data_IF_566177545953
#
_entry.id   IF_566177545953
#
_cell.length_a   1.000
_cell.length_b   1.000
_cell.length_c   1.000
_cell.angle_alpha   90.00
_cell.angle_beta   90.00
_cell.angle_gamma   90.00
#
_symmetry.space_group_name_H-M   'P 1'
#
loop_
_entity.id
_entity.type
_entity.pdbx_description
1 polymer ?
#
# COMPACT_ATOMS: atom_id res chain seq x y z
N UNK A 1 25.65 20.66 -7.69
CA UNK A 1 24.39 21.42 -6.72
C UNK A 1 23.25 21.77 -7.67
N UNK A 2 22.41 20.66 -7.97
CA UNK A 2 21.22 20.51 -8.66
C UNK A 2 20.62 19.61 -8.82
N UNK A 3 19.81 18.77 -8.19
CA UNK A 3 19.40 17.36 -7.84
C UNK A 3 18.12 18.05 -8.88
N UNK A 4 17.53 16.70 -9.86
CA UNK A 4 16.36 16.60 -10.46
C UNK A 4 15.50 16.80 -10.49
N UNK A 5 14.36 17.45 -10.98
CA UNK A 5 12.84 17.46 -10.96
C UNK A 5 13.13 16.47 -11.85
N UNK A 6 12.02 15.46 -11.16
CA UNK A 6 11.05 14.47 -11.78
C UNK A 6 9.84 14.86 -11.25
N UNK A 7 9.50 15.79 -11.73
CA UNK A 7 8.16 16.02 -11.59
C UNK A 7 7.20 15.35 -12.63
N UNK A 8 6.50 14.13 -12.90
CA UNK A 8 5.48 13.67 -13.79
C UNK A 8 4.70 15.23 -13.73
N UNK A 9 4.87 16.08 -14.72
CA UNK A 9 3.79 16.72 -15.23
C UNK A 9 3.13 16.23 -16.51
N UNK A 10 1.88 15.17 -16.29
CA UNK A 10 1.07 15.31 -17.28
C UNK A 10 0.47 16.69 -17.27
N UNK A 11 0.28 17.94 -18.33
CA UNK A 11 -0.31 18.45 -18.22
C UNK A 11 -1.39 18.09 -19.44
N UNK A 12 -2.74 18.00 -19.05
CA UNK A 12 -3.82 17.82 -19.92
C UNK A 12 -4.85 19.01 -19.20
N UNK A 13 -4.97 19.59 -19.84
CA UNK A 13 -5.76 20.96 -19.91
C UNK A 13 -7.00 20.30 -20.12
N UNK A 14 -7.88 19.98 -19.16
CA UNK A 14 -9.71 20.03 -19.36
C UNK A 14 -9.89 19.70 -17.51
N UNK A 15 -11.20 20.93 -17.44
CA UNK A 15 -11.46 20.40 -16.11
C UNK A 15 -12.43 19.02 -15.98
N UNK A 16 -11.75 18.81 -15.04
CA UNK A 16 -12.24 17.17 -14.31
C UNK A 16 -11.91 16.71 -13.14
N UNK A 17 -12.53 16.30 -12.31
CA UNK A 17 -12.42 16.04 -10.76
C UNK A 17 -10.61 15.45 -10.74
N UNK A 18 -9.81 15.86 -9.89
CA UNK A 18 -8.88 15.07 -9.92
C UNK A 18 -9.01 14.10 -9.70
N UNK A 19 -9.48 12.88 -10.43
CA UNK A 19 -9.16 11.30 -10.15
C UNK A 19 -7.55 11.42 -10.03
N UNK A 20 -7.01 10.44 -9.36
CA UNK A 20 -5.92 10.49 -9.27
C UNK A 20 -5.39 9.11 -10.55
N UNK A 21 -4.97 9.75 -11.36
CA UNK A 21 -4.38 9.06 -12.87
C UNK A 21 -4.24 7.58 -12.65
N UNK A 22 -4.80 6.95 -13.47
CA UNK A 22 -5.00 5.50 -13.89
C UNK A 22 -3.69 5.46 -14.10
N UNK A 23 -2.91 3.97 -13.42
CA UNK A 23 -1.25 3.82 -14.09
C UNK A 23 -1.31 2.91 -14.68
N UNK A 24 -1.24 2.93 -16.22
CA UNK A 24 -1.30 2.51 -17.73
C UNK A 24 -2.77 1.98 -17.52
N UNK A 25 -2.71 0.63 -17.75
CA UNK A 25 -4.00 0.38 -18.05
C UNK A 25 -4.67 -0.58 -16.11
N UNK A 26 -4.08 -0.18 -15.30
CA UNK A 26 -4.64 -0.70 -14.06
C UNK A 26 -5.55 0.75 -13.41
N UNK A 27 -6.62 1.08 -12.78
CA UNK A 27 -6.80 1.74 -12.24
C UNK A 27 -5.68 2.51 -10.93
N UNK A 28 -5.76 3.49 -10.51
CA UNK A 28 -4.84 3.89 -9.51
C UNK A 28 -4.96 2.51 -8.34
N UNK A 29 -6.65 2.82 -7.69
CA UNK A 29 -6.66 2.03 -6.20
C UNK A 29 -6.36 -0.22 -6.84
N UNK A 30 -6.25 -0.36 -8.09
CA UNK A 30 -6.17 -1.71 -8.88
C UNK A 30 -4.25 -1.65 -7.94
N UNK A 31 -3.57 -0.68 -8.83
CA UNK A 31 -1.93 -0.75 -8.17
C UNK A 31 -1.58 -0.82 -7.00
N UNK A 32 -2.25 0.23 -6.26
CA UNK A 32 -2.05 0.52 -4.83
C UNK A 32 -2.62 -0.90 -3.99
N UNK A 33 -3.29 -1.69 -4.38
CA UNK A 33 -3.44 -2.82 -3.48
C UNK A 33 -2.98 -3.66 -3.80
N UNK A 34 -2.35 -4.01 -5.16
CA UNK A 34 -1.85 -4.88 -5.41
C UNK A 34 -0.22 -4.62 -4.93
N UNK A 35 0.31 -3.29 -4.73
CA UNK A 35 1.79 -3.39 -4.08
C UNK A 35 1.72 -3.16 -2.42
N UNK A 36 0.51 -2.80 -2.09
CA UNK A 36 0.29 -3.14 -0.69
C UNK A 36 0.23 -4.66 -0.07
N UNK A 37 0.28 -5.63 -1.34
CA UNK A 37 0.60 -6.56 -1.35
C UNK A 37 2.02 -7.55 -1.22
N UNK A 38 2.90 -6.67 -1.70
CA UNK A 38 4.33 -6.76 -1.82
C UNK A 38 4.99 -6.48 -0.40
N UNK A 39 3.92 -5.10 -0.05
CA UNK A 39 4.82 -4.74 1.35
C UNK A 39 4.00 -5.84 2.42
N UNK A 40 2.94 -6.42 2.18
CA UNK A 40 2.38 -7.28 3.39
C UNK A 40 3.29 -8.10 3.29
N UNK A 41 3.67 -9.24 2.44
CA UNK A 41 4.38 -10.25 2.10
C UNK A 41 6.12 -9.70 3.21
N UNK A 42 6.45 -8.59 2.84
CA UNK A 42 7.74 -7.95 3.61
C UNK A 42 7.38 -8.13 5.36
N UNK A 43 6.18 -7.78 5.31
CA UNK A 43 6.16 -7.34 7.38
C UNK A 43 6.31 -9.20 7.32
N UNK A 44 5.24 -9.65 7.41
CA UNK A 44 5.14 -11.06 6.97
C UNK A 44 5.68 -12.06 7.19
N UNK A 45 6.67 -12.08 6.43
CA UNK A 45 8.24 -12.64 6.40
C UNK A 45 8.85 -12.41 7.81
N UNK A 46 9.02 -10.80 8.11
CA UNK A 46 9.76 -10.86 9.95
C UNK A 46 8.74 -11.57 10.57
N UNK A 47 7.83 -11.22 10.69
CA UNK A 47 6.76 -11.67 11.53
C UNK A 47 6.52 -13.21 11.65
N UNK A 48 7.32 -14.17 11.11
CA UNK A 48 7.80 -15.49 10.67
C UNK A 48 8.90 -16.07 11.18
N UNK A 49 9.49 -14.86 10.80
CA UNK A 49 10.51 -14.84 11.14
C UNK A 49 11.81 -14.02 11.32
N UNK A 50 11.87 -13.46 12.86
CA UNK A 50 12.02 -12.27 12.99
C UNK A 50 14.14 -11.68 12.41
N UNK A 51 14.53 -13.40 12.07
CA UNK A 51 15.90 -13.05 12.02
C UNK A 51 16.51 -13.33 10.43
N UNK A 52 15.09 -13.33 9.17
CA UNK A 52 15.14 -13.16 8.04
C UNK A 52 16.09 -12.16 7.57
N UNK A 53 16.62 -12.24 6.65
CA UNK A 53 17.60 -11.78 6.10
C UNK A 53 17.04 -10.43 5.36
N UNK A 54 17.25 -9.34 5.91
CA UNK A 54 16.07 -8.01 5.61
C UNK A 54 16.83 -7.57 4.07
N UNK A 55 18.18 -8.39 3.46
CA UNK A 55 18.59 -7.86 2.41
C UNK A 55 17.95 -8.68 0.80
N UNK A 56 17.68 -10.02 1.39
CA UNK A 56 17.28 -10.78 0.60
C UNK A 56 15.00 -10.69 0.64
N UNK A 57 14.88 -10.52 1.84
CA UNK A 57 13.47 -9.49 1.99
C UNK A 57 13.13 -8.45 0.98
N UNK A 58 13.88 -7.48 1.21
CA UNK A 58 14.02 -6.47 0.76
C UNK A 58 14.17 -6.68 -1.21
N UNK A 59 14.70 -7.83 -1.25
CA UNK A 59 14.80 -7.81 -2.99
C UNK A 59 14.17 -8.55 -3.65
N UNK A 60 13.01 -9.21 -2.81
CA UNK A 60 12.11 -9.76 -3.09
C UNK A 60 10.71 -9.03 -2.80
N UNK A 61 10.81 -8.07 -2.41
CA UNK A 61 9.28 -7.13 -2.01
C UNK A 61 9.62 -6.09 -3.50
N UNK A 62 11.17 -5.49 -3.81
CA UNK A 62 11.59 -4.91 -5.10
C UNK A 62 10.71 -6.16 -6.34
N UNK A 63 11.20 -6.94 -6.54
CA UNK A 63 10.76 -7.71 -7.15
C UNK A 63 9.18 -8.40 -7.70
N UNK A 64 8.87 -8.27 -6.03
CA UNK A 64 6.95 -8.03 -6.45
C UNK A 64 6.73 -6.65 -7.16
N UNK A 65 7.55 -5.78 -6.74
CA UNK A 65 6.57 -4.08 -7.12
C UNK A 65 6.75 -3.91 -8.19
N UNK A 66 8.35 -4.40 -9.38
CA UNK A 66 8.37 -4.67 -10.36
C UNK A 66 7.49 -5.44 -10.87
N UNK A 67 7.04 -6.42 -10.57
CA UNK A 67 5.95 -7.16 -11.52
C UNK A 67 4.43 -6.37 -11.27
N UNK A 68 4.24 -5.85 -10.45
CA UNK A 68 3.10 -4.92 -10.27
C UNK A 68 2.90 -3.69 -11.25
N UNK A 69 4.27 -3.60 -11.52
CA UNK A 69 4.68 -2.13 -12.21
C UNK A 69 4.48 -2.91 -13.61
N UNK A 70 5.11 -3.82 -13.93
CA UNK A 70 5.07 -4.34 -15.25
C UNK A 70 3.63 -4.39 -15.44
N UNK A 71 2.95 -5.35 -14.56
CA UNK A 71 1.26 -5.63 -14.98
C UNK A 71 0.80 -4.41 -15.35
N UNK A 72 0.69 -3.08 -14.54
CA UNK A 72 -0.15 -1.93 -14.94
C UNK A 72 0.51 -0.93 -16.02
N UNK A 73 1.60 -0.84 -16.78
CA UNK A 73 2.22 -0.42 -17.43
C UNK A 73 3.53 -0.65 -18.43
N UNK A 74 3.51 -2.22 -18.70
CA UNK A 74 3.84 -3.01 -20.22
C UNK A 74 3.92 -2.41 -21.46
N UNK A 75 3.03 -1.06 -21.99
CA UNK A 75 3.34 -0.54 -22.76
C UNK A 75 3.55 0.55 -23.07
N UNK A 76 3.89 1.13 -21.44
CA UNK A 76 4.69 2.51 -21.49
C UNK A 76 6.52 2.71 -20.87
N UNK A 77 6.51 1.26 -20.15
CA UNK A 77 7.77 1.79 -19.20
C UNK A 77 8.50 -0.09 -19.59
N UNK A 78 10.19 0.39 -20.55
CA UNK A 78 10.69 -0.72 -20.19
C UNK A 78 10.69 -1.48 -19.10
N UNK A 79 11.14 -2.77 -18.78
CA UNK A 79 11.38 -3.70 -17.73
C UNK A 79 12.85 -2.94 -16.46
N UNK A 80 13.67 -2.17 -17.25
CA UNK A 80 14.82 -1.48 -17.07
C UNK A 80 14.51 -0.26 -16.59
N UNK A 81 13.43 0.75 -17.09
CA UNK A 81 12.97 1.81 -16.42
C UNK A 81 12.33 1.47 -15.63
N UNK A 82 11.19 0.38 -15.18
CA UNK A 82 10.37 0.46 -13.85
C UNK A 82 11.51 -0.02 -13.19
N UNK A 83 12.63 -1.08 -13.07
CA UNK A 83 13.43 -1.59 -12.16
C UNK A 83 14.23 0.26 -11.88
N UNK A 84 14.52 0.41 -12.48
CA UNK A 84 15.69 1.95 -12.28
C UNK A 84 14.48 3.29 -11.05
N UNK A 85 13.31 3.18 -11.71
CA UNK A 85 12.37 3.91 -10.89
C UNK A 85 11.69 3.29 -9.78
N UNK A 86 11.82 2.05 -9.30
CA UNK A 86 11.69 1.27 -7.82
C UNK A 86 12.90 1.70 -7.17
N UNK A 87 14.27 1.21 -7.66
CA UNK A 87 15.85 1.16 -6.90
C UNK A 87 15.57 3.11 -7.06
N UNK A 88 15.24 3.50 -7.22
CA UNK A 88 15.41 5.24 -6.75
C UNK A 88 14.11 5.34 -5.83
N UNK A 89 12.96 4.78 -5.87
CA UNK A 89 12.40 4.84 -5.12
C UNK A 89 12.18 4.87 -3.50
N UNK A 90 13.01 3.60 -3.57
CA UNK A 90 12.62 2.05 -2.66
C UNK A 90 14.46 2.16 -2.43
N UNK A 91 14.30 2.65 -1.12
CA UNK A 91 15.93 2.44 -0.70
C UNK A 91 15.67 1.27 0.72
N UNK A 92 17.14 0.40 0.80
CA UNK A 92 17.13 -0.37 1.58
C UNK A 92 17.46 -0.09 3.17
N UNK A 93 17.92 0.68 3.05
CA UNK A 93 18.28 1.72 4.72
C UNK A 93 17.35 2.25 4.98
N UNK A 94 16.14 2.57 4.66
CA UNK A 94 15.16 3.35 4.82
C UNK A 94 14.34 1.50 5.54
N UNK A 95 13.67 0.72 4.51
CA UNK A 95 13.29 -0.43 5.46
C UNK A 95 14.05 -1.07 6.39
N UNK A 96 14.91 -1.42 6.04
CA UNK A 96 15.88 -2.67 6.86
C UNK A 96 16.68 -1.72 8.40
N UNK A 97 17.06 -0.91 7.78
CA UNK A 97 18.26 -0.52 8.69
C UNK A 97 17.07 0.75 9.70
N UNK A 98 16.46 1.66 9.38
CA UNK A 98 16.03 3.20 9.44
C UNK A 98 14.58 3.15 10.15
N UNK A 99 13.53 2.64 9.33
CA UNK A 99 12.14 2.60 9.21
C UNK A 99 11.45 1.45 8.40
N UNK A 100 11.08 0.39 9.16
CA UNK A 100 10.11 -0.53 8.40
C UNK A 100 8.80 1.09 8.64
N UNK A 101 8.97 1.79 9.47
CA UNK A 101 7.25 2.80 9.52
C UNK A 101 7.37 3.28 8.22
N UNK A 102 7.53 3.54 7.26
CA UNK A 102 7.21 4.27 5.97
C UNK A 102 5.52 3.16 6.12
N UNK A 103 4.66 3.67 7.31
CA UNK A 103 3.42 4.19 6.43
C UNK A 103 3.56 5.61 5.52
N UNK A 104 3.75 5.55 4.38
CA UNK A 104 4.28 6.57 3.50
C UNK A 104 3.48 7.71 3.80
N UNK A 105 4.19 8.57 4.51
CA UNK A 105 4.02 9.85 4.93
C UNK A 105 3.97 10.60 3.03
N UNK A 106 3.34 11.01 3.56
CA UNK A 106 2.78 11.86 1.95
C UNK A 106 3.84 13.15 1.82
N UNK A 107 4.86 12.65 1.33
CA UNK A 107 6.19 13.96 1.00
C UNK A 107 6.03 15.07 1.50
N UNK A 108 5.93 15.96 1.88
CA UNK A 108 5.96 17.32 2.50
C UNK A 108 6.09 18.00 1.16
N UNK A 109 6.64 17.55 0.15
CA UNK A 109 6.55 18.26 -1.36
C UNK A 109 4.91 18.42 -2.03
N UNK A 110 4.47 16.79 -1.74
CA UNK A 110 3.40 16.61 -1.88
C UNK A 110 1.69 17.21 -1.26
N UNK A 111 2.04 17.85 -0.51
CA UNK A 111 0.73 18.35 0.89
C UNK A 111 1.71 20.10 1.50
N UNK A 112 1.25 20.42 1.33
CA UNK A 112 1.20 22.02 2.19
C UNK A 112 1.17 21.79 3.88
N UNK A 113 1.89 20.88 4.28
CA UNK A 113 1.78 20.76 5.96
C UNK A 113 2.76 22.21 6.85
N UNK A 114 2.42 22.03 8.17
CA UNK A 114 3.05 22.97 8.66
C UNK A 114 4.78 22.85 8.82
N UNK A 115 5.77 23.42 9.91
CA UNK A 115 6.90 23.06 9.84
C UNK A 115 7.27 22.28 11.13
N UNK A 116 6.10 21.79 12.15
CA UNK A 116 5.89 21.40 12.90
C UNK A 116 5.80 19.65 11.94
N UNK A 117 5.53 19.57 11.49
CA UNK A 117 4.54 18.10 11.17
C UNK A 117 5.49 17.09 10.85
N UNK A 118 6.92 17.29 10.50
CA UNK A 118 7.94 16.16 10.42
C UNK A 118 8.42 16.06 11.59
N UNK A 119 8.85 16.71 12.54
CA UNK A 119 8.72 16.33 13.93
C UNK A 119 7.85 15.46 14.46
N UNK A 120 6.42 16.11 14.31
CA UNK A 120 5.27 15.65 14.87
C UNK A 120 5.36 13.71 14.40
N UNK A 121 5.88 13.94 13.28
CA UNK A 121 5.49 12.55 12.57
C UNK A 121 6.45 11.36 13.06
N UNK A 122 7.55 11.98 13.12
CA UNK A 122 8.95 11.62 13.68
C UNK A 122 8.35 10.79 15.44
N UNK A 123 7.84 11.83 15.78
CA UNK A 123 7.14 11.41 16.91
C UNK A 123 5.83 10.67 17.22
N UNK A 124 5.20 10.39 16.49
CA UNK A 124 4.27 9.00 16.00
C UNK A 124 4.51 7.73 16.14
N UNK A 125 5.95 7.63 14.91
CA UNK A 125 6.27 6.57 14.80
C UNK A 125 7.53 6.16 15.81
N UNK A 126 7.68 7.06 17.00
CA UNK A 126 9.10 6.46 17.95
C UNK A 126 8.96 5.11 18.72
N UNK A 127 7.49 4.87 19.25
CA UNK A 127 7.26 3.59 19.97
C UNK A 127 7.20 2.56 18.93
N UNK A 128 6.43 2.65 17.82
CA UNK A 128 6.25 1.38 17.00
C UNK A 128 7.98 1.10 16.32
N UNK A 129 8.09 2.04 15.90
CA UNK A 129 9.95 2.06 15.37
C UNK A 129 10.77 1.26 16.47
N UNK A 130 11.07 1.61 17.75
CA UNK A 130 11.76 0.83 18.83
C UNK A 130 11.44 -0.55 19.29
N UNK A 131 9.98 -0.89 19.34
CA UNK A 131 9.21 -1.91 19.21
C UNK A 131 10.10 -2.88 17.82
N UNK A 132 9.68 -2.61 16.85
CA UNK A 132 9.85 -3.13 15.14
C UNK A 132 11.00 -3.06 15.45
N UNK A 133 12.10 -2.69 15.43
CA UNK A 133 13.86 -2.86 15.44
C UNK A 133 14.30 -3.88 16.70
N UNK A 134 13.66 -3.94 17.81
CA UNK A 134 14.07 -5.10 18.60
C UNK A 134 13.39 -6.57 18.67
N UNK A 135 12.32 -6.41 18.38
CA UNK A 135 11.87 -7.78 17.59
C UNK A 135 10.70 -7.45 16.56
N UNK A 136 10.74 -7.94 15.39
CA UNK A 136 9.76 -7.60 13.92
C UNK A 136 9.03 -8.98 14.25
N UNK A 137 8.74 -9.77 15.08
CA UNK A 137 7.64 -10.47 15.61
C UNK A 137 6.53 -10.54 16.84
N UNK A 138 7.23 -8.88 17.82
CA UNK A 138 6.32 -8.79 18.55
C UNK A 138 4.93 -8.47 18.43
N UNK A 139 4.12 -9.48 19.16
CA UNK A 139 2.81 -9.56 18.78
C UNK A 139 1.87 -7.47 19.08
N UNK A 140 2.62 -7.23 19.90
CA UNK A 140 2.01 -5.38 20.24
C UNK A 140 2.47 -4.97 18.87
N UNK A 141 3.29 -5.11 18.01
CA UNK A 141 3.62 -4.53 16.45
C UNK A 141 2.03 -4.23 16.22
N UNK A 142 1.18 -4.75 16.06
CA UNK A 142 -0.34 -5.07 15.51
C UNK A 142 -1.21 -3.39 16.42
N UNK A 143 -1.54 -3.24 17.59
CA UNK A 143 -1.53 -2.26 18.34
C UNK A 143 -0.98 -0.92 17.91
N UNK A 144 0.51 -0.94 18.07
CA UNK A 144 1.28 -0.15 17.73
C UNK A 144 1.70 0.62 16.69
N UNK A 145 1.39 -0.08 15.51
CA UNK A 145 1.35 0.51 14.43
C UNK A 145 -0.29 1.04 14.08
N UNK A 146 -1.70 0.46 14.64
CA UNK A 146 -2.57 1.29 15.10
C UNK A 146 -2.75 2.11 15.82
N UNK A 147 -1.89 2.51 16.74
CA UNK A 147 -1.69 3.43 17.24
C UNK A 147 -1.28 4.85 16.43
N UNK A 148 -0.01 4.67 16.39
CA UNK A 148 0.91 5.18 14.96
C UNK A 148 0.20 5.83 13.79
N UNK A 149 -0.80 5.24 13.03
CA UNK A 149 -1.77 5.58 12.03
C UNK A 149 -2.67 6.18 12.94
N UNK A 150 -3.21 6.05 13.62
CA UNK A 150 -4.33 7.38 14.47
C UNK A 150 -3.53 8.68 14.69
N UNK A 151 -2.19 8.57 15.09
CA UNK A 151 -1.17 9.27 15.70
C UNK A 151 -1.10 10.21 14.43
N UNK A 152 -0.64 9.69 13.35
CA UNK A 152 -0.12 10.65 11.51
C UNK A 152 -1.58 10.72 11.40
N UNK A 153 -2.70 10.27 11.48
CA UNK A 153 -3.89 11.39 10.60
C UNK A 153 -4.24 12.43 11.79
N UNK A 154 -4.43 12.11 12.79
CA UNK A 154 -4.38 13.59 13.72
C UNK A 154 -3.58 14.46 13.39
N UNK A 155 -2.23 14.30 13.20
CA UNK A 155 -1.22 14.92 12.71
C UNK A 155 -1.48 15.78 11.32
N UNK A 156 -1.82 15.01 10.45
CA UNK A 156 -2.28 15.38 8.83
C UNK A 156 -3.60 16.24 9.24
N UNK A 157 -4.43 16.10 9.79
CA UNK A 157 -5.54 16.50 9.76
C UNK A 157 -5.32 17.97 10.23
N UNK A 158 -4.63 18.18 11.26
CA UNK A 158 -4.46 19.53 12.43
C UNK A 158 -3.24 20.57 11.56
N UNK A 159 -2.61 19.99 10.79
CA UNK A 159 -0.63 20.20 10.41
C UNK A 159 -1.15 20.67 9.13
N UNK A 160 -1.50 20.15 7.64
CA UNK A 160 -1.72 19.89 6.58
C UNK A 160 -3.19 20.59 6.15
N UNK A 161 -2.80 20.79 4.96
CA UNK A 161 -3.53 21.21 3.89
C UNK A 161 -4.17 20.43 2.95
N UNK A 162 -4.76 19.56 2.87
CA UNK A 162 -4.87 18.56 2.20
C UNK A 162 -6.20 18.43 1.26
N UNK A 163 -6.65 18.15 -0.25
CA UNK A 163 -7.83 18.02 -0.51
C UNK A 163 -7.54 17.33 -1.89
N UNK A 164 -8.95 16.17 -2.43
CA UNK A 164 -8.84 16.19 -3.26
C UNK A 164 -8.16 14.66 -4.06
N UNK A 165 -7.48 14.18 -4.17
CA UNK A 165 -5.87 12.96 -4.68
C UNK A 165 -5.20 12.92 -3.59
N UNK A 166 -4.61 14.01 -2.80
CA UNK A 166 -4.00 13.91 -1.67
C UNK A 166 -4.59 13.27 -0.42
N UNK A 167 -6.04 14.10 -0.46
CA UNK A 167 -6.98 13.13 0.56
C UNK A 167 -7.17 11.52 0.45
N UNK A 168 -7.52 11.70 -0.80
CA UNK A 168 -7.82 9.92 -1.05
C UNK A 168 -6.21 8.96 -0.79
N UNK A 169 -5.12 9.86 -1.32
CA UNK A 169 -3.71 8.72 -0.82
C UNK A 169 -3.75 8.89 0.98
N UNK A 170 -3.69 10.31 1.63
CA UNK A 170 -4.04 9.93 3.07
C UNK A 170 -4.98 9.07 3.64
N UNK A 171 -6.28 9.00 3.09
CA UNK A 171 -7.05 7.99 3.28
C UNK A 171 -6.66 6.69 3.12
N UNK A 172 -6.16 6.26 1.98
CA UNK A 172 -5.59 4.93 2.01
C UNK A 172 -4.63 4.49 2.62
N UNK A 173 -3.06 5.18 3.03
CA UNK A 173 -1.99 4.79 3.59
C UNK A 173 -2.41 4.50 4.95
N UNK A 174 -3.68 5.44 5.82
CA UNK A 174 -4.03 5.53 7.18
C UNK A 174 -5.11 5.06 6.84
N UNK A 175 -6.15 3.79 6.46
CA UNK A 175 -6.76 3.30 6.66
C UNK A 175 -6.94 2.41 7.63
N UNK A 176 -7.93 1.07 7.41
CA UNK A 176 -7.63 0.23 8.76
C UNK A 176 -6.62 -0.78 8.31
N UNK A 177 -6.02 -0.96 6.82
CA UNK A 177 -5.36 -2.09 6.82
C UNK A 177 -3.72 -1.93 7.78
N UNK A 178 -3.26 -3.35 8.03
CA UNK A 178 -2.41 -3.41 9.37
C UNK A 178 -1.69 -4.61 9.20
N UNK A 179 -0.16 -4.64 8.27
CA UNK A 179 0.48 -6.10 8.09
C UNK A 179 0.72 -6.76 9.41
N UNK A 180 0.37 -5.86 10.44
CA UNK A 180 1.46 -6.44 11.65
C UNK A 180 0.32 -7.73 12.66
N UNK A 181 -0.92 -7.27 12.32
CA UNK A 181 -2.26 -7.89 12.59
C UNK A 181 -2.67 -8.99 11.83
N UNK A 182 -3.15 -10.00 12.64
CA UNK A 182 -3.66 -11.13 11.72
C UNK A 182 -4.61 -12.07 10.62
N UNK A 183 -5.47 -10.89 11.01
CA UNK A 183 -6.49 -10.53 10.16
C UNK A 183 -5.99 -9.17 8.87
N UNK A 184 -4.47 -8.58 9.12
CA UNK A 184 -4.46 -7.67 8.12
C UNK A 184 -4.97 -6.54 8.11
N UNK A 185 -6.03 -6.21 9.81
CA UNK A 185 -6.55 -5.09 10.45
C UNK A 185 -6.26 -4.50 11.05
N UNK A 186 -6.31 -3.20 11.80
CA UNK A 186 -6.51 -2.76 12.91
C UNK A 186 -7.30 -3.44 14.41
N UNK A 187 -6.81 -3.39 15.27
CA UNK A 187 -8.12 -3.80 16.23
C UNK A 187 -9.02 -3.20 16.25
N UNK A 188 -10.30 -3.53 16.78
CA UNK A 188 -11.14 -3.20 16.78
C UNK A 188 -12.07 -2.27 14.91
N UNK A 189 -11.50 -2.52 14.33
CA UNK A 189 -11.84 -2.36 13.42
C UNK A 189 -13.52 -2.78 12.22
N UNK A 190 -14.15 -1.91 12.18
CA UNK A 190 -15.64 -2.41 11.68
C UNK A 190 -15.71 -2.12 9.97
N UNK A 191 -15.01 -0.98 9.88
CA UNK A 191 -14.92 -0.64 8.15
C UNK A 191 -14.14 -1.97 7.41
N UNK A 192 -14.50 -2.22 6.30
CA UNK A 192 -13.56 -3.15 5.44
C UNK A 192 -12.40 -1.96 4.81
N UNK A 193 -11.12 -2.53 4.47
CA UNK A 193 -9.98 -1.60 3.87
C UNK A 193 -10.52 -1.48 2.44
N UNK A 194 -9.49 -0.69 2.05
CA UNK A 194 -9.70 0.31 0.89
C UNK A 194 -9.58 -0.82 -0.38
N UNK A 195 -8.98 -2.19 -0.02
CA UNK A 195 -8.58 -2.79 -1.34
C UNK A 195 -9.73 -4.15 -1.06
N UNK A 196 -10.59 -3.96 -0.30
CA UNK A 196 -11.41 -5.25 -0.31
C UNK A 196 -12.35 -4.58 -1.36
N UNK A 197 -12.30 -5.74 -2.06
CA UNK A 197 -13.72 -5.80 -3.49
C UNK A 197 -12.45 -5.85 -4.86
N UNK A 198 -11.16 -5.32 -4.25
CA UNK A 198 -10.37 -4.74 -5.59
C UNK A 198 -9.88 -6.04 -6.24
N UNK A 199 -10.21 -6.58 -7.86
CA UNK A 199 -10.16 -7.82 -8.30
C UNK A 199 -8.13 -7.85 -8.45
N UNK A 200 -8.23 -8.93 -7.70
CA UNK A 200 -6.75 -10.31 -8.23
C UNK A 200 -6.79 -10.26 -9.65
N UNK A 201 -6.65 -9.80 -10.56
CA UNK A 201 -6.34 -10.65 -11.81
C UNK A 201 -4.93 -11.06 -11.99
N UNK A 202 -4.11 -11.08 -10.67
CA UNK A 202 -2.39 -10.92 -10.66
C UNK A 202 -2.55 -12.91 -10.77
N UNK A 203 -3.29 -13.62 -11.08
CA UNK A 203 -3.51 -14.98 -11.27
C UNK A 203 -4.30 -14.97 -12.74
N UNK A 204 -3.66 -15.47 -14.08
CA UNK A 204 -4.66 -15.45 -14.60
C UNK A 204 -5.68 -16.76 -14.69
N UNK A 205 -6.22 -16.77 -13.92
CA UNK A 205 -7.52 -17.35 -13.50
C UNK A 205 -8.78 -16.62 -13.48
N UNK A 206 -9.23 -16.56 -14.99
CA UNK A 206 -10.62 -16.24 -15.03
C UNK A 206 -11.64 -16.21 -13.62
N UNK A 207 -12.02 -15.29 -13.34
CA UNK A 207 -13.07 -15.57 -11.98
C UNK A 207 -14.27 -17.10 -12.62
N UNK A 208 -13.51 -17.94 -11.69
CA UNK A 208 -13.98 -19.27 -11.79
C UNK A 208 -15.91 -18.88 -12.33
N UNK A 209 -16.37 -20.01 -12.87
CA UNK A 209 -16.96 -20.13 -14.26
C UNK A 209 -17.92 -21.25 -12.85
N UNK A 210 -17.58 -21.32 -11.86
CA UNK A 210 -18.10 -22.31 -10.94
C UNK A 210 -19.59 -21.24 -10.25
N UNK A 211 -19.59 -19.75 -9.82
CA UNK A 211 -20.60 -19.57 -9.27
C UNK A 211 -21.66 -18.92 -9.93
N UNK A 212 -21.51 -19.03 -11.50
CA UNK A 212 -22.82 -19.15 -12.24
C UNK A 212 -23.37 -20.37 -12.39
N UNK A 213 -22.47 -21.21 -12.61
CA UNK A 213 -22.86 -22.59 -12.83
C UNK A 213 -23.98 -23.16 -11.75
N UNK A 214 -23.34 -22.80 -10.53
CA UNK A 214 -24.34 -23.36 -8.76
C UNK A 214 -25.60 -22.62 -9.26
N UNK A 215 -25.87 -21.32 -9.87
CA UNK A 215 -27.33 -20.45 -10.14
C UNK A 215 -27.73 -20.99 -11.28
N UNK A 216 -27.08 -22.10 -12.30
CA UNK A 216 -28.08 -22.52 -13.08
C UNK A 216 -28.71 -24.26 -13.14
N UNK A 217 -27.95 -24.83 -11.88
CA UNK A 217 -28.45 -26.12 -11.80
C UNK A 217 -29.22 -26.25 -10.70
N UNK A 218 -29.80 -24.93 -10.16
CA UNK A 218 -30.68 -25.44 -8.68
C UNK A 218 -31.98 -25.24 -9.12
N UNK A 219 -32.80 -25.05 -10.42
CA UNK A 219 -33.77 -24.95 -10.95
C UNK A 219 -33.99 -26.32 -11.58
N UNK A 220 -33.43 -27.07 -11.97
CA UNK A 220 -33.40 -28.99 -12.37
C UNK A 220 -33.72 -29.52 -11.80
N UNK A 221 -33.37 -29.52 -10.31
CA UNK A 221 -33.18 -30.43 -8.99
C UNK A 221 -35.00 -30.36 -8.22
N UNK A 222 -35.78 -29.24 -8.84
CA UNK A 222 -37.41 -28.98 -8.51
C UNK A 222 -38.24 -29.90 -9.12
N UNK A 223 -37.82 -30.12 -10.69
CA UNK A 223 -38.29 -30.87 -11.94
C UNK A 223 -38.78 -32.19 -12.35
N UNK A 224 -38.08 -33.04 -11.43
CA UNK A 224 -38.18 -34.74 -11.20
C UNK A 224 -39.33 -35.20 -10.01
N UNK A 225 -39.95 -34.46 -9.63
CA UNK A 225 -41.11 -35.27 -8.84
C UNK A 225 -42.54 -35.01 -9.34
N UNK A 226 -43.11 -36.19 -10.31
CA UNK A 226 -44.24 -36.92 -10.90
C UNK A 226 -44.10 -38.29 -10.36
#
# INVERSE_FOLDING_TARGET
>A
MNFFNILFAFVFLVGSDPTLSDMGHCTNMEYLCRDRKCENAFAKAFQKDPKADCSAMFSKMKDCKVDVMKFCVKDQMTESQIKDNIDASLKKENLCDQDYAELSTLSPSSIPCSASYNNGAQNCRRSFRQKFMKDKSDPALCSEYAETKKCLRDLVDSECNYSGESKKMVDFNLDVYNPFCADNRDPGATKNDSCYGVLDNASGTKPSIFLTLMFAIFPFLFLFKV
#
